data_IF_507082614658
#
_entry.id   IF_507082614658
#
_cell.length_a   1.000
_cell.length_b   1.000
_cell.length_c   1.000
_cell.angle_alpha   90.00
_cell.angle_beta   90.00
_cell.angle_gamma   90.00
#
_symmetry.space_group_name_H-M   'P 1'
#
loop_
_entity.id
_entity.type
_entity.pdbx_description
1 polymer ?
#
# COMPACT_ATOMS: atom_id res chain seq x y z
N UNK A 1 -17.97 14.22 -2.94
CA UNK A 1 -17.13 13.88 -2.07
C UNK A 1 -15.54 14.81 -2.95
N UNK A 2 -15.12 15.93 -2.34
CA UNK A 2 -13.95 16.30 -3.42
C UNK A 2 -12.52 15.48 -3.19
N UNK A 3 -12.02 15.99 -4.19
CA UNK A 3 -10.77 14.86 -4.23
C UNK A 3 -9.83 15.86 -3.42
N UNK A 4 -8.82 14.74 -2.43
CA UNK A 4 -7.97 15.64 -1.71
C UNK A 4 -6.79 15.76 -2.09
N UNK A 5 -6.45 15.30 -3.41
CA UNK A 5 -4.72 15.45 -3.98
C UNK A 5 -5.53 15.93 -5.53
N UNK A 6 -4.54 16.96 -5.83
CA UNK A 6 -4.40 17.72 -7.03
C UNK A 6 -2.90 17.25 -7.50
N UNK A 7 -2.84 16.62 -8.65
CA UNK A 7 -1.19 16.54 -9.44
C UNK A 7 -1.26 17.29 -10.95
N UNK A 8 -0.65 18.40 -10.19
CA UNK A 8 -0.60 19.23 -11.52
C UNK A 8 0.37 18.54 -12.59
N UNK A 9 0.30 18.17 -13.66
CA UNK A 9 0.95 17.42 -14.70
C UNK A 9 1.54 18.93 -16.29
N UNK A 10 2.23 18.68 -16.68
CA UNK A 10 3.16 19.48 -17.52
C UNK A 10 2.57 19.03 -18.69
N UNK A 11 2.03 19.47 -19.35
CA UNK A 11 1.89 19.36 -20.99
C UNK A 11 1.21 17.98 -21.25
N UNK A 12 1.74 17.20 -22.40
CA UNK A 12 1.50 15.37 -22.31
C UNK A 12 2.12 14.60 -21.31
N UNK A 13 2.53 15.33 -20.08
CA UNK A 13 3.67 14.16 -19.29
C UNK A 13 2.26 13.24 -18.82
N UNK A 14 2.88 12.03 -18.85
CA UNK A 14 2.30 10.87 -18.36
C UNK A 14 2.69 10.34 -16.82
N UNK A 15 1.99 10.10 -15.98
CA UNK A 15 1.96 9.64 -14.78
C UNK A 15 1.61 8.28 -14.18
N UNK A 16 2.40 7.61 -13.23
CA UNK A 16 2.18 6.02 -13.00
C UNK A 16 2.14 6.42 -11.47
N UNK A 17 1.02 6.14 -11.32
CA UNK A 17 0.98 6.36 -9.59
C UNK A 17 0.81 4.44 -8.86
N UNK A 18 1.09 3.82 -8.01
CA UNK A 18 1.07 2.50 -7.60
C UNK A 18 0.19 3.33 -6.25
N UNK A 19 -0.84 2.85 -6.24
CA UNK A 19 -2.18 2.77 -5.36
C UNK A 19 -2.02 1.84 -4.50
N UNK A 20 -1.77 1.58 -2.92
CA UNK A 20 -1.75 0.61 -2.12
C UNK A 20 -2.94 1.13 -0.92
N UNK A 21 -3.73 -0.10 -0.75
CA UNK A 21 -5.05 -0.09 0.15
C UNK A 21 -5.59 -0.85 0.76
N UNK A 22 -5.74 -0.63 2.01
CA UNK A 22 -6.46 -1.26 2.78
C UNK A 22 -5.79 -2.84 3.18
N UNK A 23 -4.40 -2.16 3.79
CA UNK A 23 -3.39 -3.66 4.25
C UNK A 23 -3.43 -4.35 5.50
N UNK A 24 -4.36 -3.49 6.22
CA UNK A 24 -4.69 -4.20 8.09
C UNK A 24 -3.42 -4.47 8.64
N UNK A 25 -2.44 -4.20 8.70
CA UNK A 25 -1.22 -4.21 8.92
C UNK A 25 -1.34 -4.56 10.68
N UNK A 26 -0.84 -5.57 11.36
CA UNK A 26 -0.80 -5.82 12.57
C UNK A 26 0.48 -5.90 13.21
N UNK A 27 1.25 -5.26 14.50
CA UNK A 27 1.91 -5.74 14.67
C UNK A 27 2.60 -6.69 15.34
N UNK A 28 1.92 -7.38 15.46
CA UNK A 28 2.33 -8.18 15.84
C UNK A 28 1.52 -10.18 15.33
N UNK A 29 2.08 -11.28 14.77
CA UNK A 29 1.41 -11.97 13.68
C UNK A 29 0.23 -12.98 14.29
N UNK A 30 0.20 -12.88 16.10
CA UNK A 30 -0.56 -13.71 16.57
C UNK A 30 -1.88 -12.82 16.41
N UNK A 31 -2.50 -11.73 16.15
CA UNK A 31 -3.45 -11.04 16.14
C UNK A 31 -4.17 -11.26 14.47
N UNK A 32 -3.58 -11.65 13.30
CA UNK A 32 -4.38 -11.95 12.52
C UNK A 32 -5.50 -12.63 12.03
N UNK A 33 -6.24 -12.50 11.53
CA UNK A 33 -7.21 -13.32 11.20
C UNK A 33 -7.05 -14.22 10.32
N UNK A 34 -6.51 -13.96 9.20
CA UNK A 34 -6.24 -14.69 7.96
C UNK A 34 -5.07 -16.05 7.98
N UNK A 35 -5.62 -17.09 8.54
CA UNK A 35 -4.97 -18.03 8.16
C UNK A 35 -5.12 -18.77 6.76
N UNK A 36 -4.29 -18.00 6.13
CA UNK A 36 -4.44 -18.35 4.52
C UNK A 36 -3.14 -18.15 3.40
N UNK A 37 -2.83 -19.13 2.41
CA UNK A 37 -1.68 -18.78 2.06
C UNK A 37 -0.79 -17.48 0.98
N UNK A 38 -0.39 -16.89 2.04
CA UNK A 38 0.69 -16.45 1.41
C UNK A 38 0.38 -15.07 0.35
N UNK A 39 -0.50 -15.13 -0.39
CA UNK A 39 -0.73 -14.08 -1.44
C UNK A 39 -1.43 -12.87 -1.48
N UNK A 40 -2.29 -12.78 -0.09
CA UNK A 40 -2.90 -11.44 0.02
C UNK A 40 -2.37 -10.69 1.40
N UNK A 41 -0.93 -10.59 1.59
CA UNK A 41 -0.08 -9.75 2.54
C UNK A 41 0.43 -8.55 1.22
N UNK A 42 0.58 -7.34 2.48
CA UNK A 42 1.44 -6.39 1.74
C UNK A 42 2.69 -6.77 1.16
N UNK A 43 3.81 -7.36 1.67
CA UNK A 43 4.74 -8.02 1.16
C UNK A 43 4.62 -9.12 0.15
N UNK A 44 3.84 -9.96 -0.18
CA UNK A 44 3.42 -10.72 -0.94
C UNK A 44 2.95 -10.14 -2.28
N UNK A 45 1.87 -9.37 -2.20
CA UNK A 45 2.03 -8.32 -3.40
C UNK A 45 2.75 -7.55 -3.47
N UNK A 46 3.76 -6.92 -2.76
CA UNK A 46 5.04 -6.25 -3.89
C UNK A 46 5.90 -7.11 -4.26
N UNK A 47 6.29 -8.34 -3.90
CA UNK A 47 7.45 -9.08 -4.31
C UNK A 47 6.50 -9.78 -5.65
N UNK A 48 5.29 -9.67 -5.33
CA UNK A 48 4.99 -10.34 -7.03
C UNK A 48 4.78 -8.98 -7.82
N UNK A 49 4.61 -7.63 -7.61
CA UNK A 49 4.79 -6.97 -8.32
C UNK A 49 6.19 -6.26 -9.33
N UNK A 50 7.24 -6.38 -7.88
CA UNK A 50 8.59 -6.48 -8.04
C UNK A 50 9.34 -6.85 -9.54
N UNK A 51 9.20 -7.80 -9.83
CA UNK A 51 9.44 -8.00 -11.35
C UNK A 51 9.10 -7.34 -12.56
N UNK A 52 7.97 -6.76 -12.15
CA UNK A 52 7.46 -6.12 -13.89
C UNK A 52 7.99 -4.87 -13.87
N UNK A 53 8.80 -4.38 -12.56
CA UNK A 53 10.24 -3.12 -12.93
C UNK A 53 9.15 -1.93 -13.29
N UNK A 54 8.29 -1.29 -13.19
CA UNK A 54 7.22 -0.48 -13.40
C UNK A 54 8.10 0.75 -12.70
N UNK A 55 8.59 2.23 -13.52
CA UNK A 55 8.55 3.18 -12.62
C UNK A 55 7.33 3.66 -12.52
N UNK A 56 7.00 4.41 -10.81
CA UNK A 56 5.87 5.10 -10.53
C UNK A 56 6.51 6.41 -9.80
N UNK A 57 5.66 7.07 -10.29
CA UNK A 57 5.85 8.96 -10.31
C UNK A 57 5.38 9.07 -8.86
N UNK A 58 4.60 8.24 -8.22
CA UNK A 58 3.61 8.34 -6.84
C UNK A 58 3.29 7.35 -6.64
N UNK A 59 3.49 7.03 -5.11
CA UNK A 59 3.01 6.14 -4.45
C UNK A 59 2.10 6.54 -3.53
N UNK A 60 0.94 5.97 -3.03
CA UNK A 60 -0.30 6.63 -2.61
C UNK A 60 -0.48 5.67 -1.32
N UNK A 61 -0.79 5.46 0.15
CA UNK A 61 -1.32 4.70 0.45
C UNK A 61 -2.32 5.14 1.21
N UNK A 62 -3.83 4.33 1.06
CA UNK A 62 -5.04 5.00 1.02
C UNK A 62 -5.57 4.07 2.27
N UNK A 63 -6.94 4.39 3.33
CA UNK A 63 -7.43 3.14 3.76
C UNK A 63 -6.94 2.32 5.39
N UNK A 64 -7.47 1.60 5.24
CA UNK A 64 -6.95 0.66 6.58
C UNK A 64 -5.51 0.15 6.73
N UNK A 65 -4.39 1.07 6.51
CA UNK A 65 -2.77 1.00 6.75
C UNK A 65 -2.76 -0.04 8.03
N UNK A 66 -3.05 -0.20 9.01
CA UNK A 66 -2.52 -0.33 10.17
C UNK A 66 -3.84 -0.99 11.17
N UNK A 67 -4.65 -2.15 11.24
CA UNK A 67 -5.64 -2.85 12.09
C UNK A 67 -6.25 -1.97 13.23
N UNK A 68 -4.72 -2.81 14.04
CA UNK A 68 -4.56 -2.65 15.66
C UNK A 68 -4.34 -1.17 15.81
N UNK A 69 -4.10 -0.26 14.99
CA UNK A 69 -4.14 0.83 15.14
C UNK A 69 -2.43 1.50 16.04
N UNK A 70 -1.77 0.91 15.53
CA UNK A 70 -0.48 0.33 16.46
C UNK A 70 0.42 1.23 15.64
N UNK A 71 1.48 2.35 16.18
CA UNK A 71 3.00 2.55 16.21
C UNK A 71 3.67 1.64 15.29
N UNK A 72 3.81 0.33 16.08
CA UNK A 72 4.53 -0.36 15.13
C UNK A 72 3.98 -0.97 13.86
N UNK A 73 2.62 -1.47 13.69
CA UNK A 73 1.97 -2.10 12.29
C UNK A 73 2.51 -0.75 11.46
N UNK A 74 2.35 0.31 11.43
CA UNK A 74 2.30 1.46 10.86
C UNK A 74 4.04 1.55 10.54
N UNK A 75 4.76 1.36 11.45
CA UNK A 75 6.06 1.26 10.83
C UNK A 75 6.52 -0.12 10.27
N UNK A 76 5.87 -1.03 10.35
CA UNK A 76 5.93 -1.93 9.37
C UNK A 76 5.78 -1.48 8.00
N UNK A 77 5.05 -0.25 7.65
CA UNK A 77 4.48 0.04 6.51
C UNK A 77 5.74 1.02 5.41
N UNK A 78 6.36 1.04 6.26
CA UNK A 78 7.83 2.24 5.75
C UNK A 78 8.60 1.26 5.31
#
# INVERSE_FOLDING_TARGET
>A
MESLLTLPLAGEARVRILQITDTHLFATKARSPVRGKHLGKLPGVLEAIRPHQHEFDLIVATGDLAQDQSSAALSAFR
#
